data_IF_247455029171
#
_entry.id   IF_247455029171
#
_cell.length_a   1.000
_cell.length_b   1.000
_cell.length_c   1.000
_cell.angle_alpha   90.00
_cell.angle_beta   90.00
_cell.angle_gamma   90.00
#
_symmetry.space_group_name_H-M   'P 1'
#
loop_
_entity.id
_entity.type
_entity.pdbx_description
1 polymer ?
#
# COMPACT_ATOMS: atom_id res chain seq x y z
N UNK A 1 -8.82 -13.90 -18.68
CA UNK A 1 -7.63 -13.03 -18.51
C UNK A 1 -8.05 -13.33 -16.53
N UNK A 2 -8.84 -12.96 -15.99
CA UNK A 2 -9.57 -12.93 -14.65
C UNK A 2 -9.72 -13.75 -14.33
N UNK A 3 -10.75 -14.62 -15.27
CA UNK A 3 -11.25 -15.42 -14.19
C UNK A 3 -10.26 -17.39 -14.02
N UNK A 4 -9.24 -17.42 -15.10
CA UNK A 4 -8.26 -18.57 -14.60
C UNK A 4 -7.98 -17.70 -13.17
N UNK A 5 -7.53 -16.45 -12.24
CA UNK A 5 -6.69 -16.40 -11.16
C UNK A 5 -8.25 -16.37 -9.75
N UNK A 6 -9.52 -16.68 -10.52
CA UNK A 6 -10.67 -16.52 -9.08
C UNK A 6 -10.29 -17.83 -8.63
N UNK A 7 -9.85 -18.86 -8.29
CA UNK A 7 -9.55 -19.73 -7.36
C UNK A 7 -8.71 -19.49 -6.24
N UNK A 8 -7.48 -18.73 -7.06
CA UNK A 8 -6.23 -18.57 -6.52
C UNK A 8 -6.65 -17.13 -5.27
N UNK A 9 -7.52 -15.97 -5.64
CA UNK A 9 -8.22 -15.28 -5.56
C UNK A 9 -8.73 -15.77 -3.99
N UNK A 10 -9.44 -16.48 -4.67
CA UNK A 10 -10.72 -17.12 -3.36
C UNK A 10 -9.82 -17.37 -2.40
N UNK A 11 -8.71 -18.81 -2.58
CA UNK A 11 -8.00 -19.18 -1.43
C UNK A 11 -6.99 -18.36 -0.91
N UNK A 12 -6.92 -16.89 -1.26
CA UNK A 12 -6.10 -15.56 -0.96
C UNK A 12 -6.95 -14.88 0.57
N UNK A 13 -8.13 -14.96 0.33
CA UNK A 13 -9.24 -14.34 0.52
C UNK A 13 -9.68 -15.15 1.62
N UNK A 14 -9.79 -16.36 1.70
CA UNK A 14 -10.43 -16.94 2.86
C UNK A 14 -8.95 -17.14 3.38
N UNK A 15 -7.96 -17.19 3.23
CA UNK A 15 -6.80 -16.97 4.30
C UNK A 15 -6.71 -16.12 5.17
N UNK A 16 -7.15 -14.68 4.26
CA UNK A 16 -7.50 -13.13 4.70
C UNK A 16 -8.23 -13.22 5.85
N UNK A 17 -9.57 -13.92 5.75
CA UNK A 17 -10.32 -14.25 6.93
C UNK A 17 -9.92 -14.88 8.04
N UNK A 18 -9.53 -15.84 7.99
CA UNK A 18 -8.54 -16.34 9.14
C UNK A 18 -7.26 -15.61 9.35
N UNK A 19 -6.95 -14.90 8.67
CA UNK A 19 -5.54 -14.18 9.70
C UNK A 19 -6.39 -12.73 10.71
N UNK A 20 -7.36 -12.26 9.77
CA UNK A 20 -8.33 -11.71 10.57
C UNK A 20 -8.99 -11.86 11.40
N UNK A 21 -9.14 -12.71 11.80
CA UNK A 21 -10.17 -13.95 13.16
C UNK A 21 -8.38 -13.99 13.68
N UNK A 22 -7.90 -14.25 13.45
CA UNK A 22 -6.10 -14.44 14.50
C UNK A 22 -5.98 -13.38 14.89
N UNK A 23 -6.15 -12.24 14.44
CA UNK A 23 -5.75 -10.67 14.68
C UNK A 23 -6.31 -10.27 16.06
N UNK A 24 -7.80 -10.61 16.12
CA UNK A 24 -8.50 -10.47 17.63
C UNK A 24 -7.50 -11.05 18.91
N UNK A 25 -6.71 -12.60 18.30
CA UNK A 25 -6.33 -13.65 19.43
C UNK A 25 -5.83 -12.35 20.83
N UNK A 26 -4.67 -11.61 20.16
CA UNK A 26 -4.26 -10.93 21.36
C UNK A 26 -4.73 -9.90 22.12
N UNK A 27 -5.98 -9.38 21.55
CA UNK A 27 -7.35 -8.95 22.40
C UNK A 27 -7.54 -9.65 23.45
N UNK A 28 -8.34 -10.28 22.84
CA UNK A 28 -9.11 -11.52 23.60
C UNK A 28 -8.13 -12.63 24.41
N UNK A 29 -7.02 -12.55 24.19
CA UNK A 29 -5.91 -13.19 25.48
C UNK A 29 -5.83 -11.91 26.40
N UNK A 30 -5.43 -10.66 26.26
CA UNK A 30 -4.99 -9.22 27.60
C UNK A 30 -6.90 -9.16 28.31
N UNK A 31 -7.51 -9.35 27.36
CA UNK A 31 -9.02 -9.21 28.05
C UNK A 31 -9.27 -10.43 29.30
N UNK A 32 -9.02 -11.74 28.64
CA UNK A 32 -8.93 -12.68 29.68
C UNK A 32 -8.02 -13.00 30.77
N UNK A 33 -6.82 -12.30 30.44
CA UNK A 33 -5.85 -11.99 30.96
C UNK A 33 -5.77 -11.39 32.70
N UNK A 34 -6.16 -9.90 32.12
CA UNK A 34 -6.88 -8.81 32.89
C UNK A 34 -7.95 -9.30 34.00
N UNK A 35 -9.34 -9.90 33.40
CA UNK A 35 -10.68 -9.68 33.64
C UNK A 35 -10.38 -11.05 34.50
N UNK A 36 -9.83 -12.29 34.36
CA UNK A 36 -10.26 -13.41 35.10
C UNK A 36 -8.81 -14.01 35.79
N UNK A 37 -7.69 -14.29 34.92
CA UNK A 37 -6.54 -14.96 35.64
C UNK A 37 -5.52 -14.18 36.22
N UNK A 38 -5.30 -12.86 36.70
CA UNK A 38 -4.72 -12.09 37.10
C UNK A 38 -5.42 -12.12 38.65
N UNK A 39 -7.04 -11.94 38.65
CA UNK A 39 -7.41 -11.73 40.05
C UNK A 39 -7.20 -12.73 40.69
N UNK A 40 -7.81 -14.14 40.04
CA UNK A 40 -7.85 -15.56 40.49
C UNK A 40 -6.44 -15.88 40.57
N UNK A 41 -5.36 -15.42 40.81
CA UNK A 41 -4.13 -15.82 40.42
C UNK A 41 -3.82 -17.19 40.16
N UNK A 42 -4.67 -17.89 38.66
CA UNK A 42 -4.52 -18.70 38.15
C UNK A 42 -3.39 -19.05 37.23
N UNK A 43 -2.16 -19.40 37.81
CA UNK A 43 -0.90 -19.51 37.15
C UNK A 43 -0.96 -20.42 36.37
N UNK A 44 -1.40 -21.53 36.56
CA UNK A 44 -1.72 -22.69 35.56
C UNK A 44 -2.02 -22.09 34.09
N UNK A 45 -3.42 -21.84 33.79
CA UNK A 45 -4.20 -20.92 33.06
C UNK A 45 -3.35 -19.91 32.33
N UNK A 46 -2.70 -19.36 32.93
CA UNK A 46 -1.39 -18.10 32.80
C UNK A 46 -0.46 -18.78 31.58
N UNK A 47 0.34 -19.81 32.15
CA UNK A 47 1.27 -20.54 31.43
C UNK A 47 0.62 -21.07 30.08
N UNK A 48 -0.35 -21.96 30.57
CA UNK A 48 -1.38 -23.11 29.05
C UNK A 48 -1.76 -21.68 27.99
N UNK A 49 -2.57 -20.29 28.63
CA UNK A 49 -2.82 -19.28 27.82
C UNK A 49 -1.69 -18.44 27.17
N UNK A 50 -0.37 -18.02 27.33
CA UNK A 50 1.17 -17.52 26.80
C UNK A 50 1.47 -18.67 26.11
N UNK A 51 1.12 -19.94 25.92
CA UNK A 51 1.89 -20.89 25.41
C UNK A 51 0.87 -20.94 23.47
N UNK A 52 -0.42 -21.06 23.95
CA UNK A 52 -1.38 -21.21 23.08
C UNK A 52 -1.37 -19.81 22.11
N UNK A 53 -1.15 -18.17 22.97
CA UNK A 53 -1.02 -17.43 22.27
C UNK A 53 -0.15 -17.50 21.40
N UNK A 54 1.51 -18.30 21.94
CA UNK A 54 2.11 -17.78 20.91
C UNK A 54 2.02 -18.83 19.56
N UNK A 55 1.66 -20.16 20.09
CA UNK A 55 1.51 -20.95 19.24
C UNK A 55 0.53 -20.36 17.93
N UNK A 56 -0.60 -19.40 18.18
CA UNK A 56 -1.59 -18.71 17.60
C UNK A 56 -1.26 -17.62 16.46
N UNK A 57 -0.38 -17.26 17.52
CA UNK A 57 0.98 -15.75 16.36
C UNK A 57 1.92 -16.83 15.92
N UNK A 58 2.29 -17.58 16.03
CA UNK A 58 3.05 -18.22 15.05
C UNK A 58 2.23 -19.03 13.97
N UNK A 59 1.36 -20.06 14.16
CA UNK A 59 0.63 -19.77 13.13
C UNK A 59 -0.01 -18.86 11.82
N UNK A 60 -0.51 -17.66 12.54
CA UNK A 60 -0.58 -16.40 11.77
C UNK A 60 0.49 -15.93 10.92
N UNK A 61 1.53 -16.09 11.46
CA UNK A 61 2.83 -15.71 10.53
C UNK A 61 3.29 -16.29 9.52
N UNK A 62 3.26 -17.85 9.66
CA UNK A 62 3.33 -18.86 8.67
C UNK A 62 1.87 -18.75 7.62
N UNK A 63 0.82 -18.46 8.26
CA UNK A 63 -0.31 -18.24 7.13
C UNK A 63 -0.35 -17.16 6.55
N UNK A 64 0.39 -16.06 6.66
CA UNK A 64 0.21 -14.55 6.34
C UNK A 64 1.67 -14.88 5.40
N UNK A 65 2.89 -15.57 5.25
CA UNK A 65 4.15 -15.89 4.34
C UNK A 65 2.93 -16.76 3.60
N UNK A 66 2.66 -17.91 3.69
CA UNK A 66 1.49 -19.31 2.89
C UNK A 66 0.99 -17.93 1.76
N UNK A 67 0.28 -17.38 2.71
CA UNK A 67 -0.88 -16.29 1.33
C UNK A 67 -0.07 -15.61 0.50
N UNK A 68 1.05 -14.50 0.84
CA UNK A 68 1.83 -13.89 0.18
C UNK A 68 2.59 -14.28 -0.70
N UNK A 69 2.91 -15.94 -0.37
CA UNK A 69 3.49 -16.22 -1.68
C UNK A 69 2.99 -17.35 -2.47
N UNK A 70 1.37 -17.12 -2.41
CA UNK A 70 0.19 -17.63 -3.31
C UNK A 70 -0.13 -16.09 -4.46
N UNK A 71 -0.20 -14.77 -3.54
CA UNK A 71 -0.08 -13.76 -4.17
C UNK A 71 0.60 -13.22 -5.47
N UNK A 72 2.35 -13.35 -5.04
CA UNK A 72 3.44 -13.63 -5.44
C UNK A 72 3.41 -14.08 -6.73
N UNK A 73 3.23 -15.55 -6.79
CA UNK A 73 3.34 -16.41 -7.54
C UNK A 73 1.74 -15.88 -8.93
N UNK A 74 0.80 -15.68 -7.85
CA UNK A 74 -0.31 -15.61 -8.84
C UNK A 74 -0.02 -13.86 -9.55
N UNK A 75 0.44 -13.16 -8.87
CA UNK A 75 1.02 -12.07 -9.42
C UNK A 75 2.38 -12.01 -10.88
N UNK A 76 3.04 -12.75 -10.76
CA UNK A 76 3.97 -13.37 -11.79
C UNK A 76 2.93 -13.90 -12.76
N UNK A 77 2.23 -14.95 -12.34
CA UNK A 77 1.37 -15.94 -13.74
C UNK A 77 0.51 -14.78 -14.49
N UNK A 78 0.13 -14.03 -13.64
CA UNK A 78 -0.77 -12.84 -14.54
C UNK A 78 -0.23 -11.93 -15.50
N UNK A 79 0.98 -11.36 -15.11
CA UNK A 79 2.15 -10.81 -15.38
C UNK A 79 2.27 -11.42 -16.81
N UNK A 80 2.70 -12.67 -16.97
CA UNK A 80 3.25 -13.04 -17.90
C UNK A 80 2.12 -13.71 -19.12
N UNK A 81 1.11 -13.91 -18.52
CA UNK A 81 -0.15 -13.83 -19.57
C UNK A 81 -0.25 -13.01 -20.35
N UNK A 82 -0.54 -11.18 -19.22
CA UNK A 82 -0.96 -9.98 -20.12
C UNK A 82 0.06 -9.65 -20.64
N UNK A 83 1.69 -9.86 -20.81
CA UNK A 83 2.61 -9.41 -21.31
C UNK A 83 2.75 -9.94 -22.93
N UNK A 84 2.32 -11.58 -22.62
CA UNK A 84 2.31 -12.65 -23.95
C UNK A 84 0.82 -12.22 -24.65
N UNK A 85 0.00 -11.98 -24.50
CA UNK A 85 -1.17 -11.46 -25.03
C UNK A 85 -1.07 -10.38 -26.16
N UNK A 86 -0.46 -9.36 -24.53
CA UNK A 86 0.39 -7.79 -25.62
C UNK A 86 1.44 -8.02 -26.85
N UNK A 87 2.33 -8.65 -26.66
CA UNK A 87 3.09 -9.44 -27.91
C UNK A 87 2.39 -10.00 -28.88
N UNK A 88 1.42 -10.71 -28.40
CA UNK A 88 0.48 -11.67 -29.73
C UNK A 88 0.00 -10.48 -30.42
N UNK A 89 -0.47 -9.35 -30.00
CA UNK A 89 -1.19 -8.49 -30.25
C UNK A 89 -0.64 -7.71 -31.27
N UNK A 90 0.39 -7.31 -30.47
CA UNK A 90 1.42 -5.92 -31.24
C UNK A 90 1.88 -6.55 -32.47
N UNK A 91 2.72 -7.85 -32.25
CA UNK A 91 3.07 -8.57 -33.89
C UNK A 91 1.55 -8.92 -34.94
N UNK A 92 0.59 -8.78 -34.48
CA UNK A 92 -0.39 -9.18 -35.57
C UNK A 92 -0.83 -7.85 -35.79
N UNK A 93 -0.56 -6.21 -35.42
CA UNK A 93 -0.38 -5.20 -36.03
C UNK A 93 0.28 -4.93 -37.24
N UNK A 94 -0.53 -4.33 -38.10
CA UNK A 94 -0.10 -4.17 -40.05
C UNK A 94 1.41 -3.24 -39.65
N UNK A 95 2.16 -3.27 -40.42
CA UNK A 95 3.75 -2.42 -41.11
C UNK A 95 3.42 -1.14 -40.40
N UNK A 96 2.29 -0.44 -41.46
CA UNK A 96 1.93 1.08 -41.30
C UNK A 96 1.96 1.43 -39.67
N UNK A 97 1.69 0.39 -38.88
CA UNK A 97 1.67 0.91 -37.53
C UNK A 97 2.59 1.53 -37.16
N UNK A 98 4.22 0.80 -37.17
CA UNK A 98 5.17 0.73 -36.62
C UNK A 98 5.98 1.69 -37.21
N UNK A 99 5.61 2.14 -38.59
CA UNK A 99 5.88 3.07 -39.74
C UNK A 99 5.73 4.50 -38.96
N UNK A 100 4.56 4.57 -38.07
CA UNK A 100 3.92 5.54 -37.37
C UNK A 100 4.23 5.73 -36.22
N UNK A 101 4.73 5.25 -35.31
CA UNK A 101 5.11 4.90 -34.19
C UNK A 101 6.66 5.14 -33.58
N UNK A 102 6.79 5.99 -32.69
CA UNK A 102 8.27 5.94 -31.99
C UNK A 102 8.36 4.16 -31.60
N UNK A 103 9.59 3.82 -31.28
CA UNK A 103 9.90 2.32 -30.40
C UNK A 103 9.63 3.11 -29.44
N UNK A 104 10.28 4.09 -28.80
CA UNK A 104 9.55 4.57 -26.81
C UNK A 104 7.95 4.53 -26.94
N UNK A 105 7.41 4.55 -27.76
CA UNK A 105 5.85 5.05 -27.34
C UNK A 105 5.69 3.14 -27.02
N UNK A 106 6.05 2.30 -27.60
CA UNK A 106 5.86 1.13 -27.64
C UNK A 106 5.77 0.75 -26.51
N UNK A 107 7.22 0.83 -26.10
CA UNK A 107 7.73 0.76 -24.60
C UNK A 107 7.13 1.41 -23.56
N UNK A 108 6.22 2.71 -24.04
CA UNK A 108 5.88 3.06 -22.58
C UNK A 108 4.76 2.23 -22.57
N UNK A 109 4.00 1.59 -23.23
CA UNK A 109 2.34 0.66 -23.17
C UNK A 109 3.25 -0.30 -22.16
N UNK A 110 4.53 -1.09 -22.50
CA UNK A 110 4.78 -1.87 -21.68
C UNK A 110 4.81 -1.54 -19.82
N UNK A 111 5.39 -0.66 -20.25
CA UNK A 111 5.94 0.70 -18.67
C UNK A 111 4.73 0.68 -18.19
N UNK A 112 3.17 0.68 -18.19
CA UNK A 112 1.86 1.16 -18.03
C UNK A 112 1.13 -0.19 -17.73
N UNK A 113 1.55 -1.52 -18.27
CA UNK A 113 0.89 -2.74 -18.14
C UNK A 113 1.50 -3.06 -16.21
N UNK A 114 2.72 -2.82 -16.42
CA UNK A 114 3.47 -3.12 -15.11
C UNK A 114 2.73 -1.93 -14.03
N UNK A 115 2.48 -0.81 -14.46
CA UNK A 115 2.14 -0.31 -13.35
C UNK A 115 0.48 -0.50 -12.98
N UNK A 116 0.03 -1.02 -14.21
CA UNK A 116 -1.74 -1.03 -13.38
C UNK A 116 -1.50 -2.92 -12.85
N UNK A 117 -0.84 -3.61 -12.83
CA UNK A 117 -0.62 -4.97 -12.43
C UNK A 117 0.26 -4.45 -10.74
N UNK A 118 0.86 -3.56 -10.95
CA UNK A 118 1.57 -3.24 -9.48
C UNK A 118 0.07 -2.54 -8.36
N UNK A 119 -0.81 -1.76 -8.91
CA UNK A 119 -1.98 -1.77 -8.49
C UNK A 119 -3.07 -2.81 -7.97
N UNK A 120 -3.39 -3.43 -8.95
CA UNK A 120 -3.92 -4.60 -8.78
C UNK A 120 -3.46 -5.67 -7.52
N UNK A 121 -2.51 -5.64 -7.45
CA UNK A 121 -1.65 -6.56 -6.80
C UNK A 121 -1.59 -5.76 -5.55
N UNK A 122 -1.28 -4.63 -5.40
CA UNK A 122 -1.88 -4.42 -4.61
C UNK A 122 -3.13 -4.28 -3.85
N UNK A 123 -3.96 -4.24 -4.30
CA UNK A 123 -5.89 -4.03 -3.99
C UNK A 123 -5.79 -5.56 -3.66
N UNK A 124 -5.60 -6.85 -4.40
CA UNK A 124 -5.44 -8.08 -3.77
C UNK A 124 -4.98 -8.41 -2.68
N UNK A 125 -4.31 -8.18 -2.43
CA UNK A 125 -3.06 -8.15 -1.33
C UNK A 125 -3.56 -7.40 -0.30
N UNK A 126 -3.43 -5.93 0.16
CA UNK A 126 -3.38 -5.26 1.15
C UNK A 126 -4.91 -4.85 1.70
N UNK A 127 -5.35 -4.03 0.11
CA UNK A 127 -6.65 -3.27 0.31
C UNK A 127 -7.53 -4.50 0.81
N UNK A 128 -7.68 -5.38 0.16
CA UNK A 128 -8.44 -6.42 0.81
C UNK A 128 -7.98 -7.05 2.18
N UNK A 129 -7.34 -7.29 2.73
CA UNK A 129 -6.72 -7.71 4.09
C UNK A 129 -7.28 -6.19 4.98
N UNK A 130 -6.76 -5.26 4.73
CA UNK A 130 -7.50 -4.21 5.92
C UNK A 130 -8.84 -3.93 5.60
N UNK A 131 -9.54 -4.14 4.54
CA UNK A 131 -10.80 -4.41 4.73
C UNK A 131 -11.60 -5.50 5.24
N UNK A 132 -11.19 -6.63 5.20
CA UNK A 132 -11.12 -7.77 5.66
C UNK A 132 -11.09 -7.82 7.47
N UNK A 133 -10.01 -7.16 7.48
CA UNK A 133 -10.06 -6.90 9.07
C UNK A 133 -10.37 -5.64 9.66
N UNK A 134 -10.92 -5.07 9.03
CA UNK A 134 -12.06 -3.77 9.34
C UNK A 134 -13.37 -4.80 9.55
N UNK A 135 -13.85 -5.51 8.96
CA UNK A 135 -15.24 -5.76 9.16
C UNK A 135 -14.99 -6.94 10.47
N UNK A 136 -14.20 -7.67 10.45
CA UNK A 136 -14.24 -8.63 11.46
C UNK A 136 -13.82 -8.17 12.88
N UNK A 137 -12.85 -6.62 12.99
CA UNK A 137 -12.86 -6.09 14.20
C UNK A 137 -14.19 -5.37 14.45
N UNK A 138 -14.69 -4.80 13.44
CA UNK A 138 -16.02 -3.66 13.54
C UNK A 138 -16.94 -4.44 14.08
N UNK A 139 -17.42 -5.82 13.25
CA UNK A 139 -18.47 -7.10 13.75
C UNK A 139 -18.06 -7.15 15.31
N UNK A 140 -17.17 -7.52 15.81
CA UNK A 140 -16.48 -7.88 17.22
C UNK A 140 -16.66 -6.75 17.97
N UNK A 141 -16.19 -6.08 17.77
CA UNK A 141 -16.74 -4.62 18.46
C UNK A 141 -17.88 -4.32 18.68
N UNK A 142 -19.16 -4.37 17.67
CA UNK A 142 -20.58 -4.32 17.51
C UNK A 142 -21.37 -5.53 18.65
N UNK A 143 -20.31 -6.96 18.36
CA UNK A 143 -20.94 -8.00 19.33
C UNK A 143 -20.40 -7.91 20.81
N UNK A 144 -19.33 -7.10 20.95
CA UNK A 144 -18.87 -6.79 22.29
C UNK A 144 -20.10 -5.91 23.54
N UNK A 145 -20.24 -4.54 22.42
CA UNK A 145 -20.72 -3.46 22.90
C UNK A 145 -21.11 -2.37 21.50
N UNK A 146 -22.38 -2.71 21.33
CA UNK A 146 -22.80 -1.79 20.28
C UNK A 146 -22.70 -0.44 19.91
N UNK A 147 -22.49 0.36 21.32
CA UNK A 147 -21.87 1.82 21.51
C UNK A 147 -21.00 2.26 20.81
N UNK A 148 -19.86 1.30 21.53
CA UNK A 148 -18.89 1.53 20.88
C UNK A 148 -18.38 1.29 19.61
N UNK A 149 -19.06 0.18 19.36
CA UNK A 149 -19.08 -0.20 17.72
C UNK A 149 -19.58 1.13 16.95
N UNK A 150 -20.74 1.75 17.71
CA UNK A 150 -20.89 3.01 16.35
C UNK A 150 -20.04 4.18 17.08
N UNK A 151 -19.49 4.16 17.77
CA UNK A 151 -18.77 4.81 18.54
C UNK A 151 -17.16 4.76 17.36
N UNK A 152 -16.54 3.67 17.08
CA UNK A 152 -15.37 3.55 16.11
C UNK A 152 -16.00 3.87 14.74
N UNK A 153 -17.35 3.69 14.57
CA UNK A 153 -17.53 4.27 12.73
C UNK A 153 -17.26 5.48 12.62
N UNK A 154 -17.46 6.37 14.09
CA UNK A 154 -17.57 7.79 13.40
C UNK A 154 -15.29 8.16 12.71
N UNK A 155 -14.68 7.39 13.44
CA UNK A 155 -13.61 7.30 12.44
C UNK A 155 -13.11 7.29 11.15
N UNK A 156 -14.23 6.36 10.36
CA UNK A 156 -14.50 6.40 8.56
C UNK A 156 -14.50 7.89 7.90
N UNK A 157 -15.86 8.56 8.72
CA UNK A 157 -16.23 9.60 8.07
C UNK A 157 -15.01 10.59 7.89
N UNK A 158 -14.00 11.29 9.02
CA UNK A 158 -13.50 11.78 9.48
C UNK A 158 -12.21 11.50 8.92
N UNK A 159 -11.19 10.34 9.04
CA UNK A 159 -10.24 10.13 8.21
C UNK A 159 -10.95 9.93 6.26
N UNK A 160 -11.31 9.75 6.14
CA UNK A 160 -12.22 9.71 4.83
C UNK A 160 -12.40 11.18 4.52
N UNK A 161 -12.66 12.21 5.10
CA UNK A 161 -12.77 13.68 4.91
C UNK A 161 -11.06 14.23 4.48
N UNK A 162 -10.67 14.01 5.59
CA UNK A 162 -8.82 13.66 5.53
C UNK A 162 -8.19 13.67 4.16
N UNK A 163 -9.03 12.59 3.94
CA UNK A 163 -8.00 11.66 2.71
C UNK A 163 -8.61 12.35 1.56
N UNK A 164 -10.05 12.87 1.86
CA UNK A 164 -10.36 13.92 0.29
C UNK A 164 -9.53 15.36 0.52
N UNK A 165 -9.30 16.05 1.50
CA UNK A 165 -8.96 17.14 1.43
C UNK A 165 -7.71 17.38 0.74
N UNK A 166 -6.60 16.47 0.69
CA UNK A 166 -5.61 15.90 0.78
C UNK A 166 -4.99 15.54 -0.70
N UNK A 167 -6.19 14.49 -1.41
CA UNK A 167 -6.31 14.08 -2.58
C UNK A 167 -5.71 14.80 -3.83
N UNK A 168 -6.47 16.06 -3.71
CA UNK A 168 -6.19 16.76 -4.71
C UNK A 168 -4.57 17.56 -4.94
N UNK A 169 -4.20 17.55 -3.91
CA UNK A 169 -2.71 18.27 -3.75
C UNK A 169 -1.56 16.90 -3.91
N UNK A 170 -1.79 16.05 -3.62
CA UNK A 170 -1.00 14.80 -4.04
C UNK A 170 -1.06 14.54 -5.42
N UNK A 171 -2.27 14.66 -5.87
CA UNK A 171 -2.46 14.33 -7.47
C UNK A 171 -2.01 15.16 -7.95
N UNK A 172 -1.93 16.51 -7.96
CA UNK A 172 -1.02 17.63 -8.47
C UNK A 172 0.11 17.73 -8.40
N UNK A 173 1.20 17.22 -6.74
CA UNK A 173 2.19 16.85 -6.56
C UNK A 173 2.81 16.02 -6.99
N UNK A 174 2.49 14.78 -7.70
CA UNK A 174 2.56 14.05 -8.13
C UNK A 174 2.79 14.04 -9.59
N UNK A 175 2.34 14.64 -10.33
CA UNK A 175 1.67 15.18 -11.62
C UNK A 175 3.41 16.12 -11.64
N UNK A 176 3.80 16.93 -11.20
CA UNK A 176 4.98 17.88 -11.16
C UNK A 176 5.96 17.50 -10.60
N UNK A 177 5.91 16.32 -10.02
CA UNK A 177 7.63 15.28 -9.64
C UNK A 177 7.65 14.36 -11.40
N UNK A 178 6.15 14.12 -11.56
CA UNK A 178 6.77 13.31 -13.26
C UNK A 178 6.87 14.19 -14.49
N UNK A 179 6.39 15.69 -14.28
CA UNK A 179 6.80 16.58 -14.93
C UNK A 179 8.41 16.85 -15.21
N UNK A 180 8.84 17.32 -13.40
CA UNK A 180 10.43 17.53 -13.66
C UNK A 180 11.28 16.66 -13.27
N UNK A 181 10.79 15.56 -13.21
CA UNK A 181 11.48 14.01 -13.80
C UNK A 181 12.28 14.07 -15.16
N UNK A 182 10.38 13.90 -15.74
CA UNK A 182 10.61 14.41 -17.50
C UNK A 182 11.69 15.58 -17.63
N UNK A 183 11.85 16.58 -17.76
CA UNK A 183 12.80 17.80 -17.73
C UNK A 183 13.89 17.27 -17.41
N UNK A 184 14.52 16.49 -16.04
CA UNK A 184 15.91 15.90 -15.93
C UNK A 184 16.16 15.08 -16.58
N UNK A 185 15.67 14.02 -17.16
CA UNK A 185 15.80 12.54 -18.23
C UNK A 185 15.73 13.24 -19.24
N UNK A 186 15.48 14.13 -20.16
CA UNK A 186 15.91 14.96 -21.36
C UNK A 186 17.18 15.52 -21.26
N UNK A 187 17.36 16.19 -20.07
CA UNK A 187 18.62 17.17 -20.17
C UNK A 187 19.72 16.24 -20.00
N UNK A 188 19.50 15.13 -19.19
CA UNK A 188 20.10 13.97 -19.33
C UNK A 188 21.00 13.10 -20.80
N UNK A 189 19.60 12.62 -21.20
CA UNK A 189 19.87 12.31 -22.58
C UNK A 189 20.29 13.07 -23.77
N UNK A 190 20.29 14.36 -23.63
CA UNK A 190 21.00 15.73 -24.24
C UNK A 190 22.21 15.87 -24.36
N UNK A 191 22.97 16.11 -22.70
CA UNK A 191 24.19 15.93 -22.08
C UNK A 191 24.86 14.75 -22.70
N UNK A 192 24.63 13.36 -22.72
CA UNK A 192 25.22 12.15 -23.10
C UNK A 192 25.12 12.12 -24.34
N UNK A 193 23.83 12.43 -25.25
CA UNK A 193 23.86 12.74 -26.88
C UNK A 193 25.04 13.57 -27.19
N UNK A 194 24.93 14.83 -26.77
CA UNK A 194 26.47 15.60 -26.89
C UNK A 194 27.52 15.66 -26.29
N UNK A 195 27.59 14.45 -26.11
CA UNK A 195 29.03 14.39 -24.85
C UNK A 195 30.45 15.09 -25.94
N UNK A 196 30.53 14.31 -27.63
CA UNK A 196 31.85 14.69 -27.68
C UNK A 196 31.97 16.24 -28.55
N UNK A 197 30.91 16.80 -28.58
CA UNK A 197 31.01 18.66 -28.76
C UNK A 197 31.24 18.91 -27.25
N UNK A 198 30.72 18.32 -26.23
CA UNK A 198 31.19 18.89 -24.97
C UNK A 198 32.95 19.36 -24.64
N UNK A 199 33.09 17.56 -24.64
CA UNK A 199 35.07 17.88 -24.43
C UNK A 199 35.44 18.18 -25.73
N UNK A 200 34.83 18.10 -27.11
CA UNK A 200 36.08 19.21 -27.30
C UNK A 200 35.74 21.13 -27.04
N UNK A 201 34.78 21.09 -26.64
CA UNK A 201 34.87 22.25 -26.08
C UNK A 201 35.20 22.67 -24.36
N UNK A 202 35.56 21.91 -23.97
CA UNK A 202 36.06 21.88 -22.29
C UNK A 202 35.16 22.56 -21.71
N UNK A 203 33.98 22.09 -21.83
CA UNK A 203 32.54 22.25 -21.34
C UNK A 203 32.03 21.37 -20.24
N UNK A 204 32.47 20.87 -19.75
CA UNK A 204 32.47 19.31 -18.67
C UNK A 204 31.77 20.15 -17.21
N UNK A 205 31.98 20.82 -16.93
CA UNK A 205 32.05 22.23 -15.80
C UNK A 205 30.86 22.66 -15.48
N UNK A 206 30.36 23.08 -17.02
CA UNK A 206 29.03 23.68 -17.07
C UNK A 206 28.03 23.59 -17.21
N UNK A 207 28.49 22.10 -17.76
CA UNK A 207 27.26 20.99 -18.05
C UNK A 207 26.85 20.04 -17.11
N UNK A 208 27.89 19.96 -16.11
CA UNK A 208 27.70 19.17 -14.76
C UNK A 208 27.31 19.97 -13.57
N UNK A 209 27.39 21.56 -13.74
CA UNK A 209 26.61 22.46 -13.11
C UNK A 209 25.08 22.51 -13.72
N UNK A 210 24.87 22.98 -14.70
CA UNK A 210 23.28 22.89 -14.89
C UNK A 210 22.87 21.44 -15.01
N UNK A 211 23.35 20.15 -15.12
CA UNK A 211 22.62 19.23 -14.67
C UNK A 211 22.17 18.74 -13.58
N UNK A 212 23.68 19.48 -12.01
CA UNK A 212 23.17 19.66 -11.03
C UNK A 212 21.50 20.53 -10.88
N UNK A 213 21.69 21.28 -11.40
CA UNK A 213 20.82 22.70 -10.98
C UNK A 213 19.20 21.88 -11.17
N UNK A 214 18.98 21.29 -12.73
CA UNK A 214 17.79 20.33 -13.01
C UNK A 214 17.20 19.12 -12.16
N UNK A 215 18.50 18.48 -12.02
CA UNK A 215 17.89 17.48 -10.55
C UNK A 215 17.95 18.18 -9.74
N UNK A 216 18.39 18.88 -9.14
CA UNK A 216 17.82 19.97 -7.87
C UNK A 216 16.94 20.45 -7.76
N UNK A 217 16.14 21.01 -8.87
CA UNK A 217 14.84 20.94 -9.02
C UNK A 217 13.96 20.25 -8.98
N UNK A 218 14.34 18.93 -9.08
CA UNK A 218 13.47 17.70 -9.58
C UNK A 218 13.11 17.07 -8.01
N UNK A 219 14.24 17.30 -7.52
CA UNK A 219 14.59 16.62 -6.12
C UNK A 219 13.60 17.80 -5.07
N UNK A 220 13.46 18.74 -5.29
CA UNK A 220 12.94 19.80 -4.75
C UNK A 220 11.02 20.05 -4.84
N UNK A 221 10.75 18.65 -6.00
CA UNK A 221 9.01 18.64 -6.12
C UNK A 221 9.13 17.23 -5.65
N UNK A 222 10.28 16.19 -5.31
CA UNK A 222 9.66 15.29 -4.45
C UNK A 222 9.90 15.12 -2.95
N UNK A 223 10.47 16.27 -2.22
CA UNK A 223 10.69 17.04 -1.11
C UNK A 223 8.62 17.83 -0.82
N UNK A 224 8.51 18.42 -1.87
CA UNK A 224 7.73 19.29 -1.58
C UNK A 224 6.65 18.62 -1.56
N UNK A 225 6.25 16.75 -2.16
CA UNK A 225 5.63 15.90 -2.30
C UNK A 225 5.74 15.41 -1.17
N UNK A 226 6.67 15.10 -1.01
CA UNK A 226 7.23 14.22 0.95
C UNK A 226 6.61 14.91 1.94
N UNK A 227 6.97 15.81 1.75
CA UNK A 227 6.19 17.22 2.74
C UNK A 227 4.56 17.05 2.83
N UNK A 228 3.88 16.82 1.99
CA UNK A 228 2.48 17.12 2.02
C UNK A 228 2.15 15.32 2.65
N UNK A 229 2.90 14.79 2.04
CA UNK A 229 2.65 12.86 2.90
C UNK A 229 2.97 12.90 4.21
N UNK A 230 3.58 13.87 4.34
CA UNK A 230 4.09 13.84 6.01
C UNK A 230 3.04 14.44 6.98
N UNK A 231 2.86 15.52 6.05
CA UNK A 231 1.36 16.32 6.94
C UNK A 231 -0.01 15.93 7.10
N UNK A 232 -0.14 14.78 5.75
CA UNK A 232 -1.35 14.39 6.03
C UNK A 232 -1.38 12.82 6.84
N UNK A 233 0.09 12.21 7.19
CA UNK A 233 -0.04 10.98 8.26
C UNK A 233 0.30 11.63 10.21
N UNK A 234 0.73 13.09 9.75
CA UNK A 234 0.57 13.20 11.33
C UNK A 234 -0.78 13.99 11.45
N UNK A 235 -1.67 14.50 10.68
CA UNK A 235 -3.11 14.91 10.96
C UNK A 235 -3.53 13.41 11.67
N UNK A 236 -3.17 11.98 10.30
CA UNK A 236 -4.16 11.42 10.07
C UNK A 236 -3.71 10.92 12.01
N UNK A 237 -2.49 10.56 12.12
CA UNK A 237 -1.98 9.90 13.44
C UNK A 237 -2.75 10.88 14.54
N UNK A 238 -2.80 11.89 14.50
CA UNK A 238 -3.36 12.87 15.64
C UNK A 238 -4.82 12.74 15.88
N UNK A 239 -5.81 12.91 14.54
CA UNK A 239 -7.01 12.37 14.39
C UNK A 239 -7.12 10.95 14.99
N UNK A 240 -6.80 10.26 14.71
CA UNK A 240 -6.96 8.99 15.42
C UNK A 240 -6.24 8.30 16.59
N UNK A 241 -5.62 9.35 17.76
CA UNK A 241 -5.10 9.67 18.61
C UNK A 241 -6.31 9.76 19.41
N UNK A 242 -6.74 11.09 18.50
CA UNK A 242 -7.98 11.65 19.63
C UNK A 242 -9.14 10.76 19.47
N UNK A 243 -9.51 10.31 18.55
CA UNK A 243 -10.52 9.18 18.22
C UNK A 243 -10.55 8.22 19.11
N UNK A 244 -9.18 7.40 19.55
CA UNK A 244 -8.53 6.30 20.60
C UNK A 244 -9.17 6.61 21.64
N UNK A 245 -8.35 7.96 22.14
CA UNK A 245 -8.85 8.72 23.59
C UNK A 245 -10.29 8.61 23.71
N UNK A 246 -11.25 9.22 23.15
CA UNK A 246 -12.21 9.60 23.14
C UNK A 246 -13.12 8.38 23.30
N UNK A 247 -12.72 7.18 22.75
CA UNK A 247 -13.69 5.96 22.60
C UNK A 247 -13.44 5.46 23.87
N UNK A 248 -11.85 5.37 25.09
CA UNK A 248 -11.64 5.13 26.03
C UNK A 248 -11.92 5.97 27.04
N UNK A 249 -12.39 7.10 26.98
CA UNK A 249 -13.01 7.77 27.69
C UNK A 249 -14.07 7.69 28.21
N UNK A 250 -15.00 7.26 26.94
CA UNK A 250 -16.48 6.84 26.78
C UNK A 250 -16.75 5.68 27.09
N UNK A 251 -15.68 4.86 27.06
CA UNK A 251 -16.19 3.37 27.17
C UNK A 251 -15.79 3.54 29.17
N UNK A 252 -14.56 4.16 29.78
CA UNK A 252 -14.39 4.08 30.59
C UNK A 252 -15.46 5.23 32.00
N UNK A 253 -16.11 5.76 31.32
CA UNK A 253 -17.22 6.25 32.24
C UNK A 253 -18.28 5.56 31.99
N UNK A 254 -18.69 4.77 31.00
CA UNK A 254 -20.03 4.03 31.39
C UNK A 254 -19.33 3.11 32.08
N UNK A 255 -18.18 2.00 32.44
CA UNK A 255 -18.18 1.59 33.47
C UNK A 255 -17.68 1.98 34.56
N UNK A 256 -17.90 3.23 35.32
CA UNK A 256 -17.84 3.61 36.55
C UNK A 256 -19.37 3.96 36.51
#
# INVERSE_FOLDING_TARGET
LIQEDLPVLYSAVLLGVVLALLSLTTALFSQKLIDQILPNRQTEKLWLGLVLLVILLLARTVLGYSRNLILLRQSKDFNNRLLADFYTKLLQLPRQFFDSRKVGDITARINDTRRIQAVISYLAGNVMIDFLGFLVSFGFLLAYDWTIGLLSLLSVPVLGYLAYSFNQQIITGQKEVMSSYAVSESHFIEVIGGIDEIKLKNRESLFSQLGSMVYGAFQERIVQLGNLGNQYNMLGEIMNTLLVGLVLGISSFYVL
#
